data_IF_663233177122
#
_entry.id   IF_663233177122
#
_cell.length_a   1.000
_cell.length_b   1.000
_cell.length_c   1.000
_cell.angle_alpha   90.00
_cell.angle_beta   90.00
_cell.angle_gamma   90.00
#
_symmetry.space_group_name_H-M   'P 1'
#
loop_
_entity.id
_entity.type
_entity.pdbx_description
1 polymer ?
#
# COMPACT_ATOMS: atom_id res chain seq x y z
N UNK A 1 -4.06 4.39 13.95
CA UNK A 1 -4.89 3.98 12.67
C UNK A 1 -4.53 2.82 12.12
N UNK A 2 -6.26 1.98 12.20
CA UNK A 2 -6.15 0.54 11.42
C UNK A 2 -6.11 1.14 10.15
N UNK A 3 -5.58 0.60 9.08
CA UNK A 3 -5.69 0.54 7.78
C UNK A 3 -6.76 -0.60 7.36
N UNK A 4 -7.73 -0.03 7.04
CA UNK A 4 -9.11 -1.23 6.41
C UNK A 4 -9.10 -0.65 4.52
N UNK A 5 -9.66 -1.65 4.07
CA UNK A 5 -10.08 -2.22 2.72
C UNK A 5 -10.49 -0.85 2.19
N UNK A 6 -10.41 -0.28 1.21
CA UNK A 6 -11.27 1.38 0.76
C UNK A 6 -9.81 2.19 1.13
N UNK A 7 -9.10 1.96 2.11
CA UNK A 7 -8.41 3.14 2.28
C UNK A 7 -7.46 3.69 1.47
N UNK A 8 -7.04 5.01 1.12
CA UNK A 8 -6.20 5.35 0.06
C UNK A 8 -5.04 5.33 0.24
N UNK A 9 -3.65 5.17 -0.41
CA UNK A 9 -2.10 4.84 0.44
C UNK A 9 -1.33 4.91 -0.75
N UNK A 10 -0.28 5.45 -0.62
CA UNK A 10 0.93 5.30 -1.45
C UNK A 10 2.56 5.11 -1.05
N UNK A 11 2.75 4.07 -1.68
CA UNK A 11 4.46 3.70 -1.80
C UNK A 11 5.11 4.00 -0.39
N UNK A 12 5.58 3.96 0.16
CA UNK A 12 6.47 4.57 1.01
C UNK A 12 8.34 4.52 0.87
N UNK A 13 8.32 3.38 -0.03
CA UNK A 13 9.47 3.35 -0.80
C UNK A 13 9.47 2.71 -2.49
N UNK A 14 10.57 2.93 -3.26
CA UNK A 14 10.43 2.09 -4.24
C UNK A 14 10.50 0.34 -4.26
N UNK A 15 9.19 -0.09 -4.49
CA UNK A 15 9.13 -1.60 -4.61
C UNK A 15 10.00 -2.35 -5.69
N UNK A 16 10.23 -3.11 -5.55
CA UNK A 16 10.79 -3.93 -6.87
C UNK A 16 10.25 -5.27 -6.88
N UNK A 17 9.76 -6.14 -7.68
CA UNK A 17 8.82 -7.50 -7.76
C UNK A 17 9.02 -8.10 -9.00
N UNK A 18 8.93 -8.49 -9.64
CA UNK A 18 9.03 -9.81 -10.57
C UNK A 18 8.75 -8.95 -11.87
N UNK A 19 7.51 -8.46 -11.85
CA UNK A 19 6.91 -7.72 -13.17
C UNK A 19 7.30 -5.94 -13.17
N UNK A 20 8.52 -5.76 -12.18
CA UNK A 20 8.57 -4.55 -12.81
C UNK A 20 9.07 -3.67 -11.72
N UNK A 21 9.07 -1.98 -10.91
CA UNK A 21 9.07 -1.12 -9.93
C UNK A 21 7.67 -0.33 -10.05
N UNK A 22 7.36 -0.52 -8.64
CA UNK A 22 6.68 0.58 -7.68
C UNK A 22 7.39 1.76 -7.31
N UNK A 23 7.25 2.84 -8.01
CA UNK A 23 8.12 3.85 -7.43
C UNK A 23 7.47 4.56 -6.32
N UNK A 24 8.65 4.94 -5.19
CA UNK A 24 8.24 5.86 -4.22
C UNK A 24 6.98 6.76 -4.54
N UNK A 25 6.11 7.06 -3.44
CA UNK A 25 5.11 8.08 -3.50
C UNK A 25 3.74 7.27 -4.85
N UNK A 26 4.01 6.43 -5.55
CA UNK A 26 2.97 5.63 -6.25
C UNK A 26 1.69 5.16 -5.60
N UNK A 27 0.55 5.94 -6.35
CA UNK A 27 -0.38 5.89 -5.49
C UNK A 27 -1.90 4.32 -5.05
N UNK A 28 -2.44 4.70 -4.62
CA UNK A 28 -3.24 2.94 -4.40
C UNK A 28 -4.22 2.46 -3.61
N UNK A 29 -4.63 1.71 -3.59
CA UNK A 29 -6.04 1.36 -2.59
C UNK A 29 -5.59 -0.04 -2.01
N UNK A 30 -5.71 0.38 -0.71
CA UNK A 30 -5.66 -0.89 0.12
C UNK A 30 -6.95 -1.67 -0.19
N UNK A 31 -7.04 -2.88 -0.10
CA UNK A 31 -7.46 -4.23 -1.00
C UNK A 31 -8.04 -4.89 0.22
N UNK A 32 -7.00 -5.48 0.88
CA UNK A 32 -7.21 -6.03 1.87
C UNK A 32 -5.80 -6.36 3.37
N UNK A 33 -6.17 -6.57 4.30
CA UNK A 33 -5.13 -7.19 4.97
C UNK A 33 -4.75 -8.41 6.07
N UNK A 34 -4.04 -8.73 6.13
CA UNK A 34 -4.03 -10.56 6.67
C UNK A 34 -3.09 -10.72 7.85
N UNK A 35 -2.79 -10.93 8.52
CA UNK A 35 -1.73 -11.61 9.56
C UNK A 35 -0.85 -13.18 8.85
N UNK A 36 -0.05 -12.81 9.10
CA UNK A 36 1.30 -14.32 8.71
C UNK A 36 2.47 -14.24 9.69
N UNK A 37 2.45 -15.08 10.31
CA UNK A 37 3.50 -15.31 11.24
C UNK A 37 4.10 -14.32 12.21
N UNK A 38 3.49 -13.38 12.72
CA UNK A 38 3.15 -12.33 13.62
C UNK A 38 3.63 -10.86 12.65
N UNK A 39 3.41 -11.01 11.04
CA UNK A 39 3.76 -10.12 10.35
C UNK A 39 2.40 -9.73 9.68
N UNK A 40 2.31 -8.11 9.75
CA UNK A 40 0.67 -7.92 8.68
C UNK A 40 1.10 -7.52 7.65
N UNK A 41 0.67 -8.41 6.51
CA UNK A 41 0.14 -7.75 4.81
C UNK A 41 -0.44 -7.30 4.42
N UNK A 42 -0.33 -6.86 3.85
CA UNK A 42 -1.42 -5.89 3.07
C UNK A 42 -1.53 -5.63 1.73
N UNK A 43 -2.93 -6.20 0.90
CA UNK A 43 -2.59 -6.30 -0.70
C UNK A 43 -3.19 -4.99 -1.39
N UNK A 44 -2.23 -4.30 -1.72
CA UNK A 44 -2.77 -2.90 -2.38
C UNK A 44 -2.71 -2.93 -4.11
N UNK A 45 -3.45 -2.41 -4.48
CA UNK A 45 -3.99 -2.01 -6.00
C UNK A 45 -3.44 -0.90 -6.00
N UNK A 46 -2.02 -0.78 -6.79
CA UNK A 46 -1.29 0.76 -7.54
C UNK A 46 -2.79 1.39 -8.60
N UNK A 47 -2.60 1.79 -8.57
CA UNK A 47 -3.48 2.89 -9.88
C UNK A 47 -2.31 2.24 -11.39
N UNK A 48 -1.51 2.28 -11.30
CA UNK A 48 -0.33 1.86 -12.11
C UNK A 48 -1.11 0.30 -12.47
N UNK A 49 -1.49 -0.33 -11.98
CA UNK A 49 -2.20 -1.52 -12.45
C UNK A 49 -1.58 -2.93 -11.82
N UNK A 50 -1.23 -2.33 -11.20
CA UNK A 50 -0.15 -3.56 -10.08
C UNK A 50 -0.83 -4.05 -8.89
N UNK A 51 -1.19 -5.16 -8.72
CA UNK A 51 -1.19 -5.36 -7.49
C UNK A 51 -0.50 -6.09 -6.85
N UNK A 52 -0.18 -5.76 -6.02
CA UNK A 52 1.22 -6.41 -4.15
C UNK A 52 0.38 -6.30 -3.57
N UNK A 53 1.30 -8.20 -2.71
CA UNK A 53 1.29 -8.13 -0.94
C UNK A 53 2.49 -7.35 -0.63
N UNK A 54 2.10 -6.32 0.12
CA UNK A 54 3.23 -5.59 0.85
C UNK A 54 3.20 -5.37 2.38
N UNK A 55 4.40 -5.48 2.73
CA UNK A 55 4.91 -5.19 4.40
C UNK A 55 3.85 -3.77 4.60
N UNK A 56 3.64 -4.16 6.45
CA UNK A 56 3.27 -2.38 7.00
C UNK A 56 3.81 -1.11 6.47
N UNK A 57 5.29 -1.37 6.55
CA UNK A 57 6.37 -0.17 6.47
C UNK A 57 6.53 0.25 5.14
N UNK A 58 6.24 -0.29 3.72
CA UNK A 58 6.18 -0.06 2.45
C UNK A 58 5.10 0.53 1.94
N UNK A 59 3.73 0.85 2.93
CA UNK A 59 2.57 1.49 2.59
C UNK A 59 2.11 3.08 3.30
N UNK A 60 2.17 4.25 3.06
CA UNK A 60 1.70 4.76 4.11
C UNK A 60 0.38 5.51 3.41
N UNK A 61 -0.81 5.91 4.34
CA UNK A 61 -1.92 5.71 4.58
C UNK A 61 -1.91 7.40 3.90
N UNK A 62 -2.86 7.87 2.98
CA UNK A 62 -3.22 9.04 2.58
C UNK A 62 -4.11 9.56 3.30
N UNK A 63 -4.30 10.49 4.04
CA UNK A 63 -5.07 11.41 5.04
C UNK A 63 -5.17 12.60 4.42
N UNK A 64 -6.90 12.65 3.75
CA UNK A 64 -7.92 13.41 3.76
C UNK A 64 -7.24 14.45 3.84
N UNK A 65 -6.75 15.09 5.29
CA UNK A 65 -7.13 15.82 6.55
C UNK A 65 -6.20 17.04 5.99
N UNK A 66 -5.67 17.23 4.33
CA UNK A 66 -4.55 18.54 4.40
C UNK A 66 -5.09 19.47 2.96
N UNK A 67 -6.89 19.35 3.49
CA UNK A 67 -7.60 20.05 2.16
C UNK A 67 -8.38 21.23 3.56
N UNK A 68 -7.29 22.40 3.76
CA UNK A 68 -8.11 23.16 4.64
C UNK A 68 -7.24 24.49 4.35
#
# INVERSE_FOLDING_TARGET
MSLIPGTRCRSARTIVFPGGIVRRAAPGTLVSQRENLGRELFTVNFDSGQKLILFAHEIEPVSDDLAA
#
